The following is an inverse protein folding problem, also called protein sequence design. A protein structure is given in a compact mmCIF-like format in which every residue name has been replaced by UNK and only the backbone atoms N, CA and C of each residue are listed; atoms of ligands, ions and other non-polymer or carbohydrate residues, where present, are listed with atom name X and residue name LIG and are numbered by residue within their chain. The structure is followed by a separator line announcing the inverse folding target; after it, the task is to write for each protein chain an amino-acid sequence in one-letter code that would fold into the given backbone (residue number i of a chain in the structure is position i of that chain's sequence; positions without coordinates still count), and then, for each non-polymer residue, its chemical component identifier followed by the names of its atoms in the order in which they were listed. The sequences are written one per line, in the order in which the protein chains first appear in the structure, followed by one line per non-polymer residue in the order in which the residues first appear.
data_IF_550770048049
#
_entry.id   IF_550770048049
#
_cell.length_a   1.000
_cell.length_b   1.000
_cell.length_c   1.000
_cell.angle_alpha   90.00
_cell.angle_beta   90.00
_cell.angle_gamma   90.00
#
_symmetry.space_group_name_H-M   'P 1'
#
loop_
_entity.id
_entity.type
_entity.pdbx_description
1 polymer ?
#
# COMPACT_ATOMS: atom_id res chain seq x y z
N UNK A 1 -3.27 2.52 -10.48
CA UNK A 1 -2.44 3.75 -9.99
C UNK A 1 -1.43 4.11 -10.64
N UNK A 2 -1.20 4.80 -11.40
CA UNK A 2 0.00 5.24 -12.59
C UNK A 2 1.06 4.86 -11.76
N UNK A 3 1.48 5.71 -10.83
CA UNK A 3 2.72 6.02 -9.50
C UNK A 3 3.22 4.77 -9.18
N UNK A 4 2.37 3.75 -8.57
CA UNK A 4 2.65 2.34 -8.32
C UNK A 4 3.43 1.26 -9.33
N UNK A 5 2.37 1.66 -10.59
CA UNK A 5 2.89 0.58 -11.74
C UNK A 5 4.59 1.22 -12.27
N UNK A 6 4.53 2.74 -12.49
CA UNK A 6 5.62 3.80 -13.65
C UNK A 6 6.61 3.87 -12.76
N UNK A 7 6.36 3.90 -11.77
CA UNK A 7 7.66 4.48 -10.57
C UNK A 7 7.92 4.15 -9.17
N UNK A 8 6.98 3.39 -8.82
CA UNK A 8 7.05 2.54 -7.35
C UNK A 8 8.07 1.03 -7.89
N UNK A 9 7.56 0.25 -8.60
CA UNK A 9 7.47 -0.97 -8.62
C UNK A 9 8.73 -1.23 -9.77
N UNK A 10 9.07 -0.27 -10.77
CA UNK A 10 10.33 -0.37 -11.45
C UNK A 10 11.76 -0.27 -10.40
N UNK A 11 11.42 1.41 -9.29
CA UNK A 11 12.40 1.32 -8.99
C UNK A 11 12.50 0.51 -7.42
N UNK A 12 11.70 -0.09 -6.60
CA UNK A 12 11.83 -1.01 -6.01
C UNK A 12 12.84 -2.40 -6.46
N UNK A 13 12.25 -2.59 -7.93
CA UNK A 13 13.17 -3.89 -8.49
C UNK A 13 15.00 -3.46 -8.76
N UNK A 14 14.90 -2.13 -8.79
CA UNK A 14 16.23 -1.81 -8.85
C UNK A 14 17.03 -1.75 -7.67
N UNK A 15 16.22 -1.13 -6.28
CA UNK A 15 16.81 -0.94 -4.76
C UNK A 15 16.14 -1.70 -3.62
N UNK A 16 16.14 -2.85 -3.95
CA UNK A 16 14.59 -3.98 -3.53
C UNK A 16 15.71 -3.96 -1.99
N UNK A 17 17.27 -3.45 -1.97
CA UNK A 17 17.75 -4.12 -0.42
C UNK A 17 18.11 -2.74 0.23
N UNK A 18 18.03 -1.50 -0.47
CA UNK A 18 18.08 -0.17 0.29
C UNK A 18 16.58 0.11 0.60
N UNK A 19 15.89 0.06 -0.13
CA UNK A 19 14.22 0.35 0.37
C UNK A 19 13.17 -0.83 1.18
N UNK A 20 13.30 0.04 2.58
CA UNK A 20 12.72 -0.06 3.40
C UNK A 20 11.06 0.02 3.02
N UNK A 21 10.47 -0.66 1.85
CA UNK A 21 8.97 -0.26 1.87
C UNK A 21 7.92 -0.84 2.81
N UNK A 22 7.06 0.20 2.70
CA UNK A 22 5.84 0.21 3.92
C UNK A 22 4.42 0.29 2.65
N UNK A 23 3.71 -0.45 2.55
CA UNK A 23 2.44 0.10 1.66
C UNK A 23 1.03 -0.13 2.69
N UNK A 24 0.56 1.04 2.67
CA UNK A 24 -0.72 1.09 4.17
C UNK A 24 -1.50 1.35 2.92
N UNK A 25 -2.75 0.37 2.63
CA UNK A 25 -3.92 0.04 1.74
C UNK A 25 -5.32 0.45 2.42
N UNK A 26 -5.10 2.07 2.84
CA UNK A 26 -6.48 2.52 3.05
C UNK A 26 -6.75 3.87 2.10
N UNK A 27 -5.84 5.08 2.12
CA UNK A 27 -5.50 6.11 1.40
C UNK A 27 -7.12 6.61 1.98
N UNK A 28 -8.44 7.62 1.29
CA UNK A 28 -9.00 8.49 2.21
C UNK A 28 -10.04 7.48 2.34
N UNK A 29 -10.03 6.51 3.15
CA UNK A 29 -10.96 5.80 3.46
C UNK A 29 -11.75 6.22 4.95
N UNK A 30 -12.14 6.09 5.71
CA UNK A 30 -12.95 5.87 6.90
C UNK A 30 -14.03 5.01 7.46
N UNK A 31 -13.33 5.06 8.80
CA UNK A 31 -14.22 3.43 9.72
C UNK A 31 -15.01 4.15 10.57
N UNK A 32 -16.44 3.94 10.31
CA UNK A 32 -17.87 3.93 11.37
C UNK A 32 -17.65 2.83 12.17
N UNK A 33 -17.60 3.04 13.64
CA UNK A 33 -17.91 2.02 14.10
C UNK A 33 -18.86 2.41 15.60
N UNK A 34 -20.49 2.14 15.01
CA UNK A 34 -21.53 2.23 15.70
C UNK A 34 -21.36 1.37 17.14
N UNK A 35 -22.00 1.91 18.14
CA UNK A 35 -22.28 0.71 19.31
C UNK A 35 -22.75 -0.73 19.13
N UNK A 36 -22.66 -1.42 19.20
CA UNK A 36 -23.18 -2.69 19.58
C UNK A 36 -23.68 -3.04 17.87
N UNK A 37 -22.65 -2.72 16.68
CA UNK A 37 -23.03 -2.73 15.08
C UNK A 37 -21.13 -3.65 14.68
N UNK A 38 -20.89 -3.98 13.85
CA UNK A 38 -20.51 -4.14 13.10
C UNK A 38 -19.75 -3.14 12.42
N UNK A 39 -18.42 -2.88 12.50
CA UNK A 39 -18.01 -1.63 11.60
C UNK A 39 -18.50 -1.20 10.29
N UNK A 40 -18.35 -0.10 9.33
CA UNK A 40 -18.78 0.02 8.31
C UNK A 40 -17.53 0.90 8.04
N UNK A 41 -17.68 0.40 6.60
CA UNK A 41 -16.11 0.65 5.94
C UNK A 41 -16.61 1.89 4.96
N UNK A 42 -15.87 2.88 4.69
CA UNK A 42 -16.45 4.13 3.94
C UNK A 42 -15.23 4.23 3.17
N UNK A 43 -15.69 3.78 1.63
CA UNK A 43 -14.23 4.18 0.77
C UNK A 43 -14.71 5.25 -0.73
N UNK A 44 -13.91 6.06 -1.00
CA UNK A 44 -14.15 7.10 -1.94
C UNK A 44 -14.95 6.51 -3.33
N UNK A 45 -14.44 5.04 -3.61
CA UNK A 45 -14.63 4.36 -5.13
C UNK A 45 -15.66 3.27 -4.68
N UNK A 46 -16.55 3.55 -2.79
CA UNK A 46 -17.24 2.38 -2.90
C UNK A 46 -16.91 1.08 -2.06
N UNK A 47 -18.25 0.27 -2.02
CA UNK A 47 -17.61 -0.94 -0.93
C UNK A 47 -16.44 -1.70 -1.70
N UNK A 48 -16.42 -1.76 -3.05
CA UNK A 48 -15.45 -2.66 -3.38
C UNK A 48 -13.77 -2.21 -3.65
N UNK A 49 -13.76 -0.92 -3.41
CA UNK A 49 -12.78 -0.69 -2.98
C UNK A 49 -11.88 -0.73 -1.60
N UNK A 50 -12.86 -0.50 -0.70
CA UNK A 50 -12.41 -1.43 0.64
C UNK A 50 -11.80 -2.52 0.81
N UNK A 51 -12.78 -3.15 0.45
CA UNK A 51 -12.66 -5.43 0.12
C UNK A 51 -11.01 -4.92 -0.68
N UNK A 52 -10.98 -4.24 -1.22
CA UNK A 52 -9.81 -4.90 -2.79
C UNK A 52 -8.42 -3.70 -1.46
N UNK A 53 -8.87 -3.17 -1.11
CA UNK A 53 -7.82 -2.34 -0.04
C UNK A 53 -7.03 -3.45 1.89
N UNK A 54 -8.84 -4.09 2.13
CA UNK A 54 -8.59 -5.24 2.79
C UNK A 54 -7.51 -6.24 2.22
N UNK A 55 -7.71 -6.81 1.11
CA UNK A 55 -7.49 -7.81 0.32
C UNK A 55 -5.74 -7.28 0.40
N UNK A 56 -5.14 -5.90 -0.46
CA UNK A 56 -4.12 -5.60 -0.45
C UNK A 56 -3.27 -6.13 1.06
N UNK A 57 -3.93 -5.66 2.25
CA UNK A 57 -3.23 -5.51 3.52
C UNK A 57 -3.06 -6.83 3.78
N UNK A 58 -4.11 -8.30 3.51
CA UNK A 58 -3.91 -9.35 3.65
C UNK A 58 -2.86 -9.89 2.76
N UNK A 59 -2.38 -9.87 1.64
CA UNK A 59 -1.52 -10.12 1.00
C UNK A 59 0.25 -9.16 1.41
N UNK A 60 -0.07 -8.31 1.79
CA UNK A 60 1.23 -7.59 2.30
C UNK A 60 1.38 -8.79 4.07
N UNK A 61 0.32 -8.87 4.49
CA UNK A 61 0.62 -10.17 6.02
C UNK A 61 0.89 -11.13 5.56
N UNK A 62 0.16 -11.99 4.57
CA UNK A 62 0.69 -13.09 4.79
C UNK A 62 1.31 -14.08 3.30
N UNK A 63 2.14 -13.12 2.73
CA UNK A 63 3.38 -13.30 1.69
C UNK A 63 4.53 -12.41 2.19
N UNK A 64 5.57 -13.57 2.15
CA UNK A 64 7.11 -12.46 2.53
C UNK A 64 6.97 -11.27 1.51
N UNK A 65 7.92 -9.96 1.85
CA UNK A 65 7.51 -9.06 1.15
C UNK A 65 7.59 -8.67 0.04
N UNK A 66 8.57 -9.73 -0.53
CA UNK A 66 9.13 -9.47 -2.21
C UNK A 66 7.74 -10.21 -3.03
N UNK A 67 7.41 -10.89 -2.62
CA UNK A 67 6.53 -11.94 -3.31
C UNK A 67 5.20 -11.07 -2.87
N UNK A 68 4.69 -10.56 -2.12
CA UNK A 68 3.57 -9.56 -1.49
C UNK A 68 3.22 -8.43 -2.94
N UNK A 69 4.66 -7.59 -2.33
CA UNK A 69 4.76 -6.55 -3.57
C UNK A 69 4.50 -6.91 -4.95
N UNK A 70 4.61 -7.94 -5.32
CA UNK A 70 4.99 -8.44 -6.67
C UNK A 70 3.45 -8.41 -7.31
N UNK A 71 2.27 -9.34 -6.08
CA UNK A 71 1.14 -9.58 -6.48
C UNK A 71 0.60 -8.61 -5.96
N UNK A 72 0.91 -7.09 -5.12
CA UNK A 72 0.09 -6.16 -4.97
C UNK A 72 0.46 -5.02 -6.51
N UNK A 73 1.65 -4.93 -7.01
CA UNK A 73 1.81 -4.45 -7.78
C UNK A 73 1.27 -4.63 -9.58
N UNK A 74 0.91 -6.46 -9.15
CA UNK A 74 -0.01 -6.53 -10.79
C UNK A 74 -1.28 -6.26 -10.38
N UNK A 75 -1.69 -6.03 -9.10
CA UNK A 75 -3.09 -6.14 -9.13
C UNK A 75 -3.43 -4.05 -9.24
N UNK A 76 -2.34 -3.60 -9.28
CA UNK A 76 -2.56 -2.00 -9.32
C UNK A 76 -2.77 -2.16 -10.69
N UNK A 77 -2.85 -3.02 -11.74
CA UNK A 77 -2.23 -2.43 -13.45
C UNK A 77 -3.96 -1.98 -13.73
N UNK A 78 -4.37 -0.86 -13.35
CA UNK A 78 -5.54 -0.27 -13.28
C UNK A 78 -6.74 -1.29 -13.73
N UNK A 79 -7.00 -2.39 -12.85
CA UNK A 79 -8.32 -3.51 -12.86
C UNK A 79 -8.11 -4.48 -14.32
N UNK A 80 -7.19 -4.40 -15.04
CA UNK A 80 -6.38 -5.30 -16.29
C UNK A 80 -6.48 -6.47 -15.44
N UNK A 81 -5.92 -6.99 -14.31
CA UNK A 81 -5.71 -8.25 -13.50
C UNK A 81 -6.28 -8.27 -12.49
N UNK A 82 -6.45 -9.95 -12.21
CA UNK A 82 -7.48 -10.24 -11.11
C UNK A 82 -6.57 -11.39 -10.08
N UNK A 83 -7.09 -11.62 -8.88
CA UNK A 83 -6.36 -11.97 -8.02
C UNK A 83 -5.69 -13.38 -7.88
N UNK A 84 -6.62 -14.34 -8.66
CA UNK A 84 -6.21 -15.16 -9.18
C UNK A 84 -5.33 -15.17 -10.72
N UNK A 85 -5.29 -14.14 -11.10
CA UNK A 85 -3.81 -13.96 -12.38
C UNK A 85 -2.46 -13.70 -11.21
N UNK A 86 -3.06 -13.10 -10.65
CA UNK A 86 -1.34 -12.10 -9.72
C UNK A 86 -1.04 -12.97 -8.70
N UNK A 87 -2.01 -13.73 -8.43
CA UNK A 87 -1.45 -14.85 -7.20
C UNK A 87 -0.48 -16.50 -7.83
N UNK A 88 -0.90 -16.15 -8.81
CA UNK A 88 0.04 -17.31 -9.88
C UNK A 88 1.60 -17.53 -9.40
N UNK A 89 1.47 -19.33 -9.15
CA UNK A 89 2.81 -19.58 -8.60
C UNK A 89 2.89 -19.25 -6.83
N UNK A 90 1.76 -18.98 -6.52
CA UNK A 90 2.10 -18.30 -4.40
C UNK A 90 0.72 -19.42 -4.48
N UNK A 91 -0.22 -20.18 -5.14
CA UNK A 91 -1.38 -21.03 -4.64
C UNK A 91 -1.48 -21.14 -3.45
N UNK A 92 -0.26 -22.13 -2.62
CA UNK A 92 -0.42 -22.06 -1.26
C UNK A 92 -0.72 -21.22 -0.50
N UNK A 93 -0.60 -19.56 -0.65
CA UNK A 93 -1.30 -18.69 -0.07
C UNK A 93 -2.42 -18.20 0.13
N UNK A 94 -2.90 -18.57 -1.14
CA UNK A 94 -4.45 -17.94 -1.65
C UNK A 94 -5.73 -18.09 -0.37
N UNK A 95 -5.91 -19.63 0.16
CA UNK A 95 -6.86 -19.18 0.96
C UNK A 95 -6.42 -18.75 1.94
N UNK A 96 -5.23 -18.72 2.73
CA UNK A 96 -4.84 -17.98 3.90
C UNK A 96 -4.86 -16.19 4.00
N UNK A 97 -4.76 -16.02 2.20
CA UNK A 97 -4.95 -14.46 2.21
C UNK A 97 -6.72 -14.21 1.87
N UNK A 98 -7.50 -15.09 1.53
CA UNK A 98 -8.83 -15.24 1.26
C UNK A 98 -9.50 -15.38 2.56
N UNK A 99 -9.39 -15.95 3.16
CA UNK A 99 -9.75 -16.34 4.60
C UNK A 99 -9.18 -14.78 5.23
N UNK A 100 -8.13 -14.49 5.43
CA UNK A 100 -8.15 -13.46 5.87
C UNK A 100 -8.70 -11.65 5.33
N UNK A 101 -8.71 -11.39 4.14
CA UNK A 101 -9.44 -10.77 3.47
C UNK A 101 -11.15 -10.70 4.18
N UNK A 102 -11.62 -11.61 4.16
CA UNK A 102 -12.77 -11.73 4.72
C UNK A 102 -13.03 -12.09 6.31
N UNK A 103 -12.46 -12.07 6.78
CA UNK A 103 -12.08 -12.28 8.31
C UNK A 103 -11.97 -11.05 9.03
N UNK A 104 -11.71 -11.56 10.29
CA UNK A 104 -11.42 -10.55 11.79
C UNK A 104 -9.97 -10.01 11.68
N UNK A 105 -9.18 -10.50 10.90
CA UNK A 105 -7.82 -10.09 10.58
C UNK A 105 -7.72 -9.28 9.56
N UNK A 106 -8.70 -9.28 9.01
CA UNK A 106 -8.36 -8.37 7.20
C UNK A 106 -9.45 -6.85 8.00
N UNK A 107 -10.21 -6.83 8.46
CA UNK A 107 -10.77 -5.81 9.36
C UNK A 107 -10.00 -5.42 10.58
N UNK A 108 -9.11 -5.37 11.64
CA UNK A 108 -8.34 -5.30 12.35
C UNK A 108 -7.27 -4.69 11.67
N UNK A 109 -6.46 -5.05 10.41
CA UNK A 109 -5.55 -4.62 9.70
C UNK A 109 -6.10 -3.79 8.51
N UNK A 110 -7.50 -3.30 8.23
CA UNK A 110 -7.42 -2.45 8.14
C UNK A 110 -7.75 -1.14 8.38
N UNK A 111 -8.40 -1.27 10.01
CA UNK A 111 -8.28 -0.36 11.00
C UNK A 111 -6.67 0.19 10.90
N UNK A 112 -6.23 -0.89 11.51
CA UNK A 112 -4.42 -0.69 11.64
C UNK A 112 -4.01 0.22 10.75
N UNK A 113 -4.33 0.38 9.46
CA UNK A 113 -3.82 1.48 8.52
C UNK A 113 -4.75 2.51 8.10
N UNK A 114 -5.95 2.56 8.59
CA UNK A 114 -6.62 4.00 9.30
C UNK A 114 -5.57 4.91 10.22
N UNK A 115 -5.03 4.23 10.94
CA UNK A 115 -4.06 4.48 12.24
C UNK A 115 -2.62 4.75 11.19
N UNK A 116 -2.52 4.50 10.84
CA UNK A 116 -1.26 4.98 10.62
C UNK A 116 -1.50 5.89 9.22
N UNK A 117 -1.92 5.96 8.32
CA UNK A 117 -2.67 6.83 7.73
C UNK A 117 -3.05 8.07 8.53
N UNK A 118 -3.68 8.28 10.00
CA UNK A 118 -4.48 9.61 10.26
C UNK A 118 -3.33 10.36 10.91
N UNK A 119 -1.83 9.43 11.53
CA UNK A 119 -0.55 9.63 12.14
C UNK A 119 0.32 10.55 10.87
N UNK A 120 0.08 10.24 9.40
CA UNK A 120 0.57 10.57 8.69
C UNK A 120 -0.06 12.25 8.02
N UNK A 121 -1.53 12.23 8.48
CA UNK A 121 -2.22 13.59 7.76
C UNK A 121 -3.78 13.39 7.79
N UNK A 122 -4.67 14.19 8.92
CA UNK A 122 -6.07 13.84 8.58
C UNK A 122 -6.56 14.81 8.53
N UNK A 123 -7.20 15.43 7.20
CA UNK A 123 -7.54 14.02 6.87
C UNK A 123 -6.64 14.19 5.12
N UNK A 124 -6.44 13.01 4.61
CA UNK A 124 -5.14 12.83 3.83
C UNK A 124 -5.75 13.88 2.38
N UNK A 125 -4.86 14.83 1.84
CA UNK A 125 -5.23 15.97 0.89
C UNK A 125 -5.33 14.98 0.11
N UNK A 126 -4.45 13.78 -0.30
CA UNK A 126 -4.24 13.55 -1.93
C UNK A 126 -3.81 11.70 -1.66
N UNK A 127 -4.29 11.21 -2.58
CA UNK A 127 -3.87 9.73 -2.76
C UNK A 127 -2.73 9.63 -3.90
N UNK A 128 -1.89 8.94 -4.09
CA UNK A 128 -0.80 8.62 -3.25
C UNK A 128 0.03 9.62 -2.18
N UNK A 129 -0.26 9.04 -1.40
CA UNK A 129 0.50 9.99 -0.18
C UNK A 129 2.28 9.13 0.06
N UNK A 130 3.27 9.66 -0.34
CA UNK A 130 4.73 9.49 -0.17
C UNK A 130 5.20 10.10 1.22
N UNK A 131 5.71 8.67 2.05
CA UNK A 131 6.58 9.38 3.61
C UNK A 131 7.83 8.55 3.08
N UNK A 132 8.72 9.94 3.20
CA UNK A 132 10.39 9.09 3.41
C UNK A 132 11.19 9.94 4.64
N UNK A 133 11.26 8.48 5.47
CA UNK A 133 11.73 8.72 7.00
C UNK A 133 10.91 9.46 7.87
N UNK A 134 10.15 10.19 7.63
CA UNK A 134 9.36 11.03 8.27
C UNK A 134 9.56 12.31 9.05
N UNK A 135 9.31 13.15 9.40
CA UNK A 135 7.65 14.09 8.92
C UNK A 135 6.94 13.42 7.76
N UNK A 136 5.88 13.73 7.32
CA UNK A 136 5.32 14.05 6.08
C UNK A 136 5.47 15.46 5.81
N UNK A 137 6.07 15.25 4.21
CA UNK A 137 6.44 16.84 3.63
C UNK A 137 5.26 16.86 2.36
N UNK A 138 4.25 18.00 2.31
CA UNK A 138 3.37 18.04 1.91
C UNK A 138 3.97 18.88 0.18
N UNK A 139 5.13 19.52 0.47
CA UNK A 139 5.92 20.37 -0.73
C UNK A 139 6.49 19.43 -1.44
N UNK A 140 7.48 17.93 -1.10
CA UNK A 140 8.08 17.59 -2.00
C UNK A 140 7.15 16.40 -2.67
N UNK A 141 5.64 16.36 -2.60
CA UNK A 141 4.98 15.18 -2.72
C UNK A 141 5.24 15.29 -4.47
N UNK A 142 5.26 16.20 -5.09
CA UNK A 142 4.82 16.51 -6.87
C UNK A 142 6.19 15.81 -7.07
N UNK A 143 7.23 15.92 -6.26
CA UNK A 143 8.74 15.24 -6.65
C UNK A 143 8.77 13.58 -6.37
N UNK A 144 8.24 13.56 -5.51
CA UNK A 144 7.59 11.83 -4.73
C UNK A 144 6.96 11.64 -5.83
N UNK A 145 6.07 12.08 -6.91
CA UNK A 145 5.04 10.86 -7.54
C UNK A 145 5.90 11.25 -8.82
N UNK A 146 6.47 12.26 -9.39
CA UNK A 146 6.77 12.61 -10.52
C UNK A 146 8.25 11.60 -10.76
N UNK A 147 8.96 11.74 -9.73
CA UNK A 147 10.73 11.39 -9.81
C UNK A 147 11.28 10.68 -8.89
N UNK A 148 10.36 9.60 -8.73
CA UNK A 148 10.55 8.69 -7.49
C UNK A 148 11.54 8.17 -7.41
N UNK A 149 12.10 7.34 -8.27
CA UNK A 149 13.56 7.21 -8.24
C UNK A 149 14.83 8.22 -7.91
N UNK A 150 14.60 9.32 -8.91
CA UNK A 150 16.02 10.22 -8.56
C UNK A 150 15.82 10.63 -6.85
N UNK A 151 14.18 11.04 -6.50
CA UNK A 151 14.50 11.72 -4.95
C UNK A 151 14.60 10.27 -4.05
N UNK A 152 14.46 9.33 -4.56
CA UNK A 152 14.90 7.87 -3.59
C UNK A 152 16.64 7.68 -3.59
N UNK A 153 16.91 7.98 -4.47
CA UNK A 153 18.42 7.89 -4.80
C UNK A 153 19.23 9.02 -4.09
N UNK A 154 19.04 10.35 -4.68
CA UNK A 154 19.36 11.73 -3.51
C UNK A 154 19.05 11.65 -2.19
N UNK A 155 17.72 11.12 -1.71
CA UNK A 155 17.72 11.42 -0.18
C UNK A 155 18.52 10.01 0.70
N UNK A 156 18.41 8.66 -0.36
CA UNK A 156 19.33 7.61 0.26
C UNK A 156 20.74 8.09 0.13
N UNK A 157 21.66 8.93 -0.70
CA UNK A 157 22.65 8.96 -0.81
C UNK A 157 23.17 9.84 0.66
N UNK A 158 22.36 11.04 0.63
CA UNK A 158 22.44 12.17 1.57
C UNK A 158 22.28 11.21 3.05
N UNK A 159 21.92 10.49 3.54
CA UNK A 159 21.30 9.46 4.69
C UNK A 159 22.42 8.95 4.79
N UNK A 160 22.66 8.30 3.95
CA UNK A 160 24.25 7.23 3.90
C UNK A 160 25.63 7.69 3.96
N UNK A 161 25.67 8.58 3.00
CA UNK A 161 27.13 8.88 2.13
C UNK A 161 27.40 8.03 1.34
N UNK A 162 26.80 7.36 0.82
CA UNK A 162 26.87 6.30 -0.66
C UNK A 162 26.35 6.23 -1.39
N UNK A 163 26.78 5.85 -2.92
CA UNK A 163 26.62 5.89 -3.99
C UNK A 163 25.50 4.95 -4.53
N UNK A 164 23.77 5.07 -4.98
CA UNK A 164 23.55 3.97 -5.58
C UNK A 164 23.52 4.02 -6.59
#
# INVERSE_FOLDING_TARGET
MVFITHQLVPSWLRYEKEMKLRLVPFGKAWVEEPPNEQPKFHCQHGPRECQLNILHGCILKKLPPKKAFAVVGCLMKNFRTTFEQCIEGHESFKNAIVNCSQGEQGIGLFKKFGNETDNVHRPLPFVPTIVADQPYDFYEQDDWLQHFERKFVERYEAKFGVKL
#
